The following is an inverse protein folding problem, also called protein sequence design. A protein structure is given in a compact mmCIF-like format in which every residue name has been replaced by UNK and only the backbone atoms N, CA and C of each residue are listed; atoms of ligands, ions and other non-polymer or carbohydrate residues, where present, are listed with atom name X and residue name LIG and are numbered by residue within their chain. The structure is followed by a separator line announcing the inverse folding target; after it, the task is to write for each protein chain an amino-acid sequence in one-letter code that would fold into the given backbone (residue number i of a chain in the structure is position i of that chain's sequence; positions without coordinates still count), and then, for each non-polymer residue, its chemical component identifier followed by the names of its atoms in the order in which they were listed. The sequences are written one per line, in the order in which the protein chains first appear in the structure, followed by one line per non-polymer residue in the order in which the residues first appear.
data_IF_006154240050
#
_entry.id   IF_006154240050
#
_cell.length_a   1.000
_cell.length_b   1.000
_cell.length_c   1.000
_cell.angle_alpha   90.00
_cell.angle_beta   90.00
_cell.angle_gamma   90.00
#
_symmetry.space_group_name_H-M   'P 1'
#
loop_
_entity.id
_entity.type
_entity.pdbx_description
1 polymer ?
#
# COMPACT_ATOMS: atom_id res chain seq x y z
N UNK A 1 20.24 2.74 17.35
CA UNK A 1 19.42 2.87 16.41
C UNK A 1 18.90 0.99 16.30
N UNK A 2 17.47 1.16 16.28
CA UNK A 2 16.69 -0.40 16.26
C UNK A 2 16.64 -0.46 15.28
N UNK A 3 17.29 -1.86 14.05
CA UNK A 3 16.66 -1.48 13.00
C UNK A 3 15.51 -2.40 12.49
N UNK A 4 14.58 -2.83 11.69
CA UNK A 4 13.75 -3.28 11.58
C UNK A 4 13.32 -4.83 10.88
N UNK A 5 13.10 -6.07 11.52
CA UNK A 5 12.46 -7.30 10.76
C UNK A 5 12.05 -6.58 8.92
N UNK A 6 12.74 -7.54 7.97
CA UNK A 6 11.68 -6.81 6.72
C UNK A 6 10.20 -7.45 6.71
N UNK A 7 9.62 -7.02 8.02
CA UNK A 7 8.44 -6.53 7.72
C UNK A 7 8.03 -5.64 6.70
N UNK A 8 8.21 -5.36 5.48
CA UNK A 8 7.87 -4.25 4.65
C UNK A 8 5.65 -4.76 4.75
N UNK A 9 5.04 -3.90 5.94
CA UNK A 9 4.04 -3.51 6.29
C UNK A 9 3.98 -2.27 4.59
N UNK A 10 3.00 -2.29 3.36
CA UNK A 10 3.45 -1.73 2.77
C UNK A 10 2.37 -0.33 3.23
N UNK A 11 2.87 0.52 4.10
CA UNK A 11 2.18 1.62 4.59
C UNK A 11 1.80 2.65 3.33
N UNK A 12 0.70 1.99 2.74
CA UNK A 12 -0.34 2.81 1.24
C UNK A 12 -1.13 3.79 1.75
N UNK A 13 -1.29 4.65 2.43
CA UNK A 13 -2.06 5.55 3.18
C UNK A 13 -1.59 7.18 3.02
N UNK A 14 -2.31 7.05 1.69
CA UNK A 14 -2.47 8.64 1.61
C UNK A 14 -1.70 10.31 2.74
N UNK A 15 -1.15 10.66 2.56
CA UNK A 15 -0.73 12.18 3.10
C UNK A 15 -2.34 13.03 2.72
N UNK A 16 -2.38 13.57 3.38
CA UNK A 16 -3.38 14.78 3.12
C UNK A 16 -3.29 15.35 1.45
N UNK A 17 -4.37 15.80 1.01
CA UNK A 17 -4.09 16.07 -0.45
C UNK A 17 -3.24 17.63 -0.84
N UNK A 18 -2.26 17.99 -1.56
CA UNK A 18 -2.01 19.10 -1.66
C UNK A 18 -2.94 19.36 -2.34
N UNK A 19 -2.76 20.78 -1.71
CA UNK A 19 -3.86 22.08 -1.52
C UNK A 19 -4.22 22.59 -3.61
N UNK A 20 -4.75 21.77 -4.26
CA UNK A 20 -5.29 22.04 -5.70
C UNK A 20 -4.39 23.40 -6.29
N UNK A 21 -3.98 23.45 -7.36
CA UNK A 21 -3.68 25.02 -8.31
C UNK A 21 -5.07 25.36 -8.80
N UNK A 22 -5.14 26.89 -8.50
CA UNK A 22 -6.00 27.48 -8.88
C UNK A 22 -6.45 27.29 -10.43
N UNK A 23 -7.82 26.55 -10.65
CA UNK A 23 -8.08 26.07 -12.36
C UNK A 23 -8.02 27.36 -13.02
N UNK A 24 -7.18 27.11 -13.97
CA UNK A 24 -7.49 28.20 -15.52
C UNK A 24 -8.80 27.96 -16.21
N UNK A 25 -9.11 29.47 -16.44
CA UNK A 25 -10.22 29.91 -16.78
C UNK A 25 -9.88 29.89 -18.32
N UNK A 26 -10.71 28.54 -18.92
CA UNK A 26 -10.85 28.60 -20.44
C UNK A 26 -11.76 28.89 -21.34
N UNK A 27 -11.80 29.80 -22.54
CA UNK A 27 -12.83 30.56 -23.17
C UNK A 27 -13.19 28.79 -24.18
N UNK A 28 -14.50 29.89 -24.55
CA UNK A 28 -15.64 29.00 -25.51
C UNK A 28 -15.38 28.54 -26.48
N UNK A 29 -15.94 26.93 -26.94
CA UNK A 29 -15.45 26.18 -28.23
C UNK A 29 -16.86 26.61 -28.93
N UNK A 30 -16.42 26.42 -30.39
CA UNK A 30 -16.92 26.45 -31.51
C UNK A 30 -17.36 25.14 -31.90
N UNK A 31 -18.47 24.55 -32.30
CA UNK A 31 -18.92 23.25 -32.94
C UNK A 31 -18.68 23.49 -34.36
N UNK A 32 -18.12 21.76 -35.00
CA UNK A 32 -18.00 21.23 -36.54
C UNK A 32 -18.24 19.80 -36.40
N UNK A 33 -19.26 19.30 -36.29
CA UNK A 33 -19.58 17.80 -36.82
C UNK A 33 -19.62 17.61 -38.01
N UNK A 34 -18.38 16.42 -38.08
CA UNK A 34 -18.41 15.58 -39.29
C UNK A 34 -18.11 14.16 -39.11
N UNK A 35 -19.02 13.06 -39.10
CA UNK A 35 -19.01 11.73 -38.96
C UNK A 35 -17.46 10.88 -39.77
N UNK A 36 -17.34 9.90 -39.14
CA UNK A 36 -15.90 9.03 -39.60
C UNK A 36 -16.37 8.05 -38.72
N UNK A 37 -15.63 6.48 -38.90
CA UNK A 37 -15.80 5.31 -38.21
C UNK A 37 -15.44 4.97 -36.83
N UNK A 38 -15.80 4.36 -36.08
CA UNK A 38 -15.02 4.73 -34.88
C UNK A 38 -13.64 3.61 -34.35
N UNK A 39 -12.86 4.22 -34.66
CA UNK A 39 -11.68 3.73 -34.22
C UNK A 39 -11.96 4.26 -32.38
N UNK A 40 -12.40 3.62 -31.45
CA UNK A 40 -12.26 3.77 -30.55
C UNK A 40 -10.99 3.85 -29.75
N UNK A 41 -10.63 5.37 -29.51
CA UNK A 41 -9.33 5.80 -29.31
C UNK A 41 -9.11 5.01 -27.64
N UNK A 42 -8.20 4.03 -27.52
CA UNK A 42 -8.38 3.82 -25.67
C UNK A 42 -8.82 4.91 -24.82
N UNK A 43 -9.72 4.95 -23.92
CA UNK A 43 -9.93 5.84 -23.42
C UNK A 43 -9.05 6.20 -22.22
N UNK A 44 -8.10 7.58 -22.22
CA UNK A 44 -7.45 8.04 -21.13
C UNK A 44 -7.57 7.62 -19.36
N UNK A 45 -8.23 7.20 -19.15
CA UNK A 45 -8.99 6.42 -18.07
C UNK A 45 -9.32 5.21 -18.01
N UNK A 46 -9.52 4.40 -16.71
CA UNK A 46 -9.61 3.49 -16.29
C UNK A 46 -11.82 3.87 -16.20
N UNK A 47 -12.60 2.66 -16.36
CA UNK A 47 -13.91 2.94 -16.25
C UNK A 47 -14.23 3.07 -14.90
N UNK A 48 -14.88 4.08 -14.25
CA UNK A 48 -15.95 4.08 -13.03
C UNK A 48 -16.34 2.64 -12.81
N UNK A 49 -16.25 2.56 -11.45
CA UNK A 49 -16.60 1.41 -11.11
C UNK A 49 -15.60 1.05 -9.74
N UNK A 50 -16.09 -0.56 -9.06
CA UNK A 50 -15.52 -1.01 -7.78
C UNK A 50 -14.21 -1.98 -8.70
N UNK A 51 -13.08 -1.68 -7.82
CA UNK A 51 -11.93 -2.71 -8.52
C UNK A 51 -11.51 -3.39 -6.89
N UNK A 52 -10.99 -4.74 -6.95
CA UNK A 52 -9.87 -5.23 -6.02
C UNK A 52 -8.69 -5.07 -7.28
N UNK A 53 -7.68 -4.79 -5.78
CA UNK A 53 -6.23 -4.47 -5.94
C UNK A 53 -5.78 -5.92 -4.98
N UNK A 54 -4.90 -6.32 -5.43
CA UNK A 54 -3.86 -7.06 -4.95
C UNK A 54 -2.67 -6.49 -5.35
N UNK A 55 -2.05 -6.20 -4.29
CA UNK A 55 -0.53 -5.97 -4.61
C UNK A 55 0.27 -7.02 -3.36
N UNK A 56 1.42 -7.66 -4.32
CA UNK A 56 2.57 -8.64 -3.72
C UNK A 56 3.41 -8.11 -4.08
N UNK A 57 4.40 -7.99 -2.32
CA UNK A 57 5.57 -7.33 -2.12
C UNK A 57 6.61 -8.62 -2.33
N UNK A 58 7.55 -8.84 -3.09
CA UNK A 58 8.24 -9.99 -2.40
C UNK A 58 9.64 -9.31 -2.31
N UNK A 59 10.05 -9.53 -1.49
CA UNK A 59 11.61 -8.86 -1.04
C UNK A 59 12.00 -10.15 -0.18
N UNK A 60 13.89 -9.76 -0.79
CA UNK A 60 14.92 -10.82 -0.23
C UNK A 60 15.68 -9.79 0.68
N UNK A 61 16.48 -10.41 1.90
CA UNK A 61 16.76 -9.92 2.96
C UNK A 61 18.12 -11.10 3.52
N UNK A 62 18.96 -10.49 2.88
CA UNK A 62 20.55 -11.20 3.58
C UNK A 62 20.79 -11.32 5.19
N UNK A 63 19.89 -12.12 5.30
CA UNK A 63 20.27 -12.23 7.26
C UNK A 63 22.07 -13.29 7.66
N UNK A 64 22.74 -12.17 8.75
CA UNK A 64 23.75 -13.06 9.04
C UNK A 64 23.49 -14.51 9.68
N UNK A 65 24.16 -15.30 9.18
CA UNK A 65 24.00 -16.50 9.79
C UNK A 65 23.08 -17.63 8.86
N UNK A 66 21.64 -17.03 8.66
CA UNK A 66 20.59 -17.38 8.07
C UNK A 66 20.40 -17.63 6.77
N UNK A 67 21.11 -16.87 6.24
CA UNK A 67 21.52 -16.18 4.65
C UNK A 67 20.26 -15.63 4.26
N UNK A 68 19.79 -15.63 2.85
CA UNK A 68 18.95 -14.85 2.15
C UNK A 68 17.00 -15.70 2.59
N UNK A 69 16.69 -14.20 3.44
CA UNK A 69 15.00 -14.63 3.85
C UNK A 69 14.39 -14.33 2.58
N UNK A 70 13.14 -15.11 2.11
CA UNK A 70 12.34 -14.39 1.07
C UNK A 70 10.80 -14.10 2.22
N UNK A 71 10.23 -13.17 2.50
CA UNK A 71 9.29 -12.40 2.70
C UNK A 71 8.04 -11.80 1.56
N UNK A 72 7.09 -12.06 1.63
CA UNK A 72 6.01 -12.16 0.74
C UNK A 72 4.50 -11.55 1.71
N UNK A 73 4.25 -9.75 1.43
CA UNK A 73 3.05 -8.77 1.62
C UNK A 73 2.55 -9.07 0.47
N UNK A 74 1.46 -9.73 1.30
CA UNK A 74 0.05 -9.44 -0.08
C UNK A 74 -0.89 -8.41 0.68
N UNK A 75 -0.85 -6.98 0.43
CA UNK A 75 -1.98 -6.33 0.20
C UNK A 75 -3.71 -6.85 -0.41
N UNK A 76 -4.34 -6.77 0.12
CA UNK A 76 -6.25 -6.81 -0.45
C UNK A 76 -6.30 -5.16 -0.72
N UNK A 77 -6.69 -4.66 -1.17
CA UNK A 77 -8.26 -3.56 -1.02
C UNK A 77 -9.33 -3.00 -2.19
N UNK A 78 -10.18 -2.79 -1.73
CA UNK A 78 -11.00 -2.23 -2.33
C UNK A 78 -10.91 -0.76 -3.52
N UNK A 79 -10.65 -0.56 -4.84
CA UNK A 79 -10.34 0.81 -5.20
C UNK A 79 -11.72 0.89 -5.96
N UNK A 80 -12.52 2.51 -5.69
CA UNK A 80 -13.36 3.35 -5.94
C UNK A 80 -13.00 3.99 -7.21
N UNK A 81 -13.33 3.62 -8.15
CA UNK A 81 -13.09 4.52 -9.74
C UNK A 81 -14.37 5.66 -9.78
N UNK A 82 -13.83 7.08 -9.64
CA UNK A 82 -14.96 7.72 -9.65
C UNK A 82 -15.55 8.15 -11.58
N UNK A 83 -16.09 8.64 -12.09
CA UNK A 83 -16.60 9.11 -13.69
C UNK A 83 -15.61 10.05 -13.77
N UNK A 84 -14.88 10.68 -13.04
CA UNK A 84 -13.85 11.86 -13.38
C UNK A 84 -12.47 11.22 -13.27
N UNK A 85 -12.53 9.95 -13.25
CA UNK A 85 -11.57 8.93 -12.91
C UNK A 85 -10.22 8.74 -11.32
N UNK A 86 -10.87 9.99 -10.54
CA UNK A 86 -10.80 10.19 -9.00
C UNK A 86 -10.82 9.10 -8.50
N UNK A 87 -9.63 8.15 -7.97
CA UNK A 87 -9.67 6.94 -7.26
C UNK A 87 -9.26 7.21 -6.16
N UNK A 88 -10.00 6.22 -5.32
CA UNK A 88 -9.65 5.99 -3.38
C UNK A 88 -9.86 3.87 -3.07
N UNK A 89 -8.88 4.08 -2.10
CA UNK A 89 -8.48 2.84 -1.93
C UNK A 89 -9.13 2.61 -0.27
N UNK A 90 -9.42 1.24 0.02
CA UNK A 90 -9.70 1.26 2.15
C UNK A 90 -8.77 -0.40 0.85
N UNK A 91 -8.29 -0.80 2.51
CA UNK A 91 -7.42 -1.51 2.71
C UNK A 91 -8.29 -2.88 3.37
N UNK A 92 -8.47 -4.19 3.03
CA UNK A 92 -9.56 -5.31 3.38
C UNK A 92 -8.44 -6.45 3.99
N UNK A 93 -7.18 -6.39 3.75
CA UNK A 93 -6.68 -7.42 4.47
C UNK A 93 -4.40 -6.65 4.27
N UNK A 94 -3.51 -7.38 4.87
CA UNK A 94 -2.29 -7.08 4.65
C UNK A 94 -2.01 -8.09 5.58
N UNK A 95 -1.29 -9.48 5.10
CA UNK A 95 -0.48 -10.35 5.61
C UNK A 95 1.04 -10.46 5.19
N UNK A 96 2.57 -10.79 5.62
CA UNK A 96 3.03 -11.19 5.57
C UNK A 96 3.44 -12.34 5.57
N UNK A 97 4.19 -13.39 4.65
CA UNK A 97 4.79 -14.53 4.62
C UNK A 97 6.44 -14.57 4.56
N UNK A 98 6.58 -15.07 5.99
CA UNK A 98 7.85 -15.52 5.67
C UNK A 98 8.27 -16.86 5.87
N UNK A 99 9.99 -17.74 5.74
CA UNK A 99 10.31 -18.75 5.99
C UNK A 99 10.01 -19.18 7.32
N UNK A 100 10.03 -18.40 8.55
CA UNK A 100 10.52 -18.56 9.95
C UNK A 100 9.27 -17.72 10.97
N UNK A 101 8.38 -16.88 9.63
CA UNK A 101 7.45 -16.42 10.74
C UNK A 101 5.79 -15.92 9.58
N UNK A 102 4.87 -15.59 10.13
CA UNK A 102 3.53 -14.84 9.58
C UNK A 102 3.37 -13.41 10.07
N UNK A 103 2.99 -12.77 9.64
CA UNK A 103 2.40 -11.53 10.53
C UNK A 103 1.09 -11.05 10.11
N UNK A 104 0.39 -10.52 10.21
CA UNK A 104 -1.01 -9.86 10.26
C UNK A 104 -1.36 -8.70 10.94
N UNK A 105 -1.78 -8.06 10.15
CA UNK A 105 -2.88 -6.77 10.91
C UNK A 105 -3.90 -7.21 11.20
N UNK A 106 -4.47 -6.95 12.60
CA UNK A 106 -5.45 -7.13 13.36
C UNK A 106 -6.49 -6.32 12.30
N UNK A 107 -7.98 -6.95 12.60
CA UNK A 107 -9.33 -6.56 11.77
C UNK A 107 -9.41 -4.96 11.70
N UNK A 108 -9.36 -4.59 13.74
CA UNK A 108 -9.23 -3.33 14.32
C UNK A 108 -8.67 -2.73 13.61
N UNK A 109 -7.08 -2.94 13.39
CA UNK A 109 -5.91 -1.76 12.64
C UNK A 109 -6.33 -1.83 11.21
N UNK A 110 -6.63 -2.79 10.56
CA UNK A 110 -7.48 -2.85 9.09
C UNK A 110 -8.18 -1.37 9.21
N UNK A 111 -9.02 -1.44 9.79
CA UNK A 111 -10.46 -0.49 10.01
C UNK A 111 -9.99 0.78 10.60
N UNK A 112 -9.17 0.88 11.14
CA UNK A 112 -8.24 2.15 11.23
C UNK A 112 -7.26 3.03 10.23
N UNK A 113 -6.88 1.97 9.14
CA UNK A 113 -6.58 2.51 8.16
C UNK A 113 -6.95 4.04 7.60
N UNK A 114 -6.51 4.68 6.75
CA UNK A 114 -7.32 5.84 6.20
C UNK A 114 -7.50 5.51 5.05
N UNK A 115 -8.74 5.91 4.16
CA UNK A 115 -8.85 5.62 2.89
C UNK A 115 -8.10 6.41 1.60
N UNK A 116 -7.25 5.82 1.38
CA UNK A 116 -5.97 6.30 0.11
C UNK A 116 -6.58 6.96 -0.52
N UNK A 117 -5.90 7.96 -1.34
CA UNK A 117 -6.15 8.52 -2.80
C UNK A 117 -5.41 7.60 -3.74
N UNK A 118 -5.65 7.63 -4.88
CA UNK A 118 -4.91 6.72 -5.85
C UNK A 118 -4.53 7.37 -7.21
N UNK A 119 -3.62 7.83 -7.68
CA UNK A 119 -3.41 8.85 -8.95
C UNK A 119 -2.57 7.59 -9.83
N UNK A 120 -4.37 7.32 -10.86
CA UNK A 120 -4.53 6.55 -11.97
C UNK A 120 -3.62 7.21 -13.10
N UNK A 121 -2.83 6.80 -13.55
CA UNK A 121 -2.76 7.50 -15.07
C UNK A 121 -2.50 6.00 -16.18
N UNK A 122 -3.52 6.59 -17.24
CA UNK A 122 -3.55 5.56 -18.22
C UNK A 122 -3.06 6.14 -19.77
N UNK A 123 -2.35 5.55 -20.19
CA UNK A 123 -1.74 6.04 -21.46
C UNK A 123 -1.63 4.99 -22.41
N UNK A 124 -2.62 4.80 -23.59
CA UNK A 124 -3.03 3.82 -24.50
C UNK A 124 -2.78 2.57 -23.64
N UNK A 125 -2.08 1.45 -23.45
CA UNK A 125 -2.16 0.15 -22.65
C UNK A 125 -1.47 0.40 -21.42
N UNK A 126 -0.97 1.48 -21.31
CA UNK A 126 0.26 1.89 -20.34
C UNK A 126 -1.03 2.44 -18.96
N UNK A 127 -0.37 1.23 -17.91
CA UNK A 127 -1.73 1.96 -16.47
C UNK A 127 -0.47 2.26 -15.77
N UNK A 128 -0.04 3.31 -15.17
CA UNK A 128 0.51 3.66 -14.19
C UNK A 128 -0.48 4.10 -12.51
N UNK A 129 -0.37 3.24 -11.11
CA UNK A 129 -0.96 3.90 -10.21
C UNK A 129 -0.44 3.99 -8.99
N UNK A 130 0.12 5.63 -8.72
CA UNK A 130 0.66 5.94 -7.50
C UNK A 130 -0.36 5.88 -6.69
N UNK A 131 0.19 4.92 -5.37
CA UNK A 131 -0.67 4.86 -4.25
C UNK A 131 -0.25 6.09 -3.15
N UNK A 132 0.33 7.12 -3.58
CA UNK A 132 0.83 8.52 -2.69
C UNK A 132 1.67 7.98 -1.20
N UNK A 133 2.47 8.74 -0.78
CA UNK A 133 3.09 8.46 0.35
C UNK A 133 1.64 8.22 1.50
N UNK A 134 2.02 7.10 2.41
CA UNK A 134 1.58 6.73 3.29
C UNK A 134 2.31 6.90 5.23
N UNK A 135 0.98 6.68 5.81
CA UNK A 135 1.98 6.64 7.00
C UNK A 135 0.95 6.42 8.18
N UNK A 136 1.87 5.05 9.05
CA UNK A 136 0.44 4.66 10.08
C UNK A 136 1.16 4.81 11.34
N UNK A 137 0.50 4.57 12.51
CA UNK A 137 1.04 5.13 14.15
C UNK A 137 2.01 6.11 14.02
N UNK A 138 1.71 7.41 12.62
CA UNK A 138 2.85 8.18 13.20
C UNK A 138 2.08 9.47 12.07
N UNK A 139 2.46 10.44 13.28
CA UNK A 139 2.45 11.72 12.46
C UNK A 139 3.31 12.99 12.36
N UNK A 140 4.29 13.05 11.29
CA UNK A 140 5.27 14.21 11.05
C UNK A 140 6.02 14.00 10.13
N UNK A 141 7.25 14.15 10.39
CA UNK A 141 8.23 14.66 8.77
C UNK A 141 9.44 13.99 9.87
N UNK A 142 10.34 14.13 8.98
CA UNK A 142 11.87 13.43 9.24
C UNK A 142 11.74 11.73 9.17
N UNK A 143 12.37 11.31 10.47
CA UNK A 143 13.10 9.98 10.74
C UNK A 143 11.74 9.50 11.68
N UNK A 144 11.47 8.17 11.29
CA UNK A 144 10.52 7.10 12.15
C UNK A 144 10.75 7.42 13.42
N UNK A 145 10.10 7.22 14.91
CA UNK A 145 10.33 7.68 16.03
C UNK A 145 10.89 6.14 16.80
N UNK A 146 11.67 6.25 17.19
CA UNK A 146 12.35 4.81 17.87
C UNK A 146 11.86 4.87 19.36
N UNK A 147 11.30 5.25 19.83
CA UNK A 147 10.50 5.12 20.80
C UNK A 147 9.10 5.73 21.31
N UNK A 148 8.18 4.53 21.56
CA UNK A 148 6.66 5.04 22.08
C UNK A 148 6.36 6.42 22.73
N UNK A 149 7.06 7.13 23.25
CA UNK A 149 6.91 8.36 24.03
C UNK A 149 6.58 9.38 22.98
N UNK A 150 7.38 9.47 22.04
CA UNK A 150 7.48 10.65 21.28
C UNK A 150 5.99 10.95 20.68
N UNK A 151 5.90 12.00 20.67
CA UNK A 151 4.24 13.39 20.36
C UNK A 151 3.71 13.09 19.40
N UNK A 152 4.85 12.66 18.05
CA UNK A 152 4.52 12.11 16.90
C UNK A 152 4.00 10.98 16.90
N UNK A 153 4.12 9.76 17.25
CA UNK A 153 3.73 8.83 17.67
C UNK A 153 2.22 8.72 18.02
N UNK A 154 0.96 7.88 16.73
CA UNK A 154 -0.06 7.97 17.10
C UNK A 154 -0.84 6.78 17.66
N UNK A 155 -2.01 6.17 18.31
CA UNK A 155 -3.08 5.24 18.35
C UNK A 155 -3.78 5.25 17.43
N UNK A 156 -3.71 5.04 16.13
CA UNK A 156 -4.35 4.79 15.00
C UNK A 156 -5.63 3.77 15.04
N UNK A 157 -5.36 2.79 15.71
CA UNK A 157 -6.24 1.46 15.99
C UNK A 157 -6.86 1.40 17.10
N UNK A 158 -6.64 2.67 18.34
CA UNK A 158 -7.48 2.81 19.13
C UNK A 158 -7.48 1.54 20.38
N UNK A 159 -6.37 1.23 20.40
CA UNK A 159 -6.16 0.30 21.32
C UNK A 159 -5.67 0.24 22.67
N UNK A 160 -5.78 1.79 23.03
CA UNK A 160 -4.65 2.23 23.66
C UNK A 160 -3.55 1.90 23.74
N UNK A 161 -2.76 1.60 22.76
CA UNK A 161 -1.17 1.44 22.67
C UNK A 161 -0.52 2.27 21.69
N UNK A 162 0.92 2.97 21.85
CA UNK A 162 1.32 3.95 21.06
C UNK A 162 1.66 3.03 19.57
N UNK A 163 1.14 3.91 18.46
CA UNK A 163 1.55 3.05 17.19
C UNK A 163 0.12 2.06 16.54
N UNK A 164 0.66 1.17 15.84
CA UNK A 164 -0.32 0.13 15.09
C UNK A 164 0.22 -1.06 15.61
N UNK A 165 -1.10 -1.87 15.98
CA UNK A 165 -0.86 -3.16 16.31
C UNK A 165 -0.68 -4.39 15.12
N UNK A 166 0.32 -4.82 14.97
CA UNK A 166 0.75 -5.84 14.18
C UNK A 166 0.55 -7.48 14.96
N UNK A 167 0.30 -8.35 14.72
CA UNK A 167 0.07 -9.72 14.87
C UNK A 167 1.57 -10.48 14.39
N UNK A 168 2.71 -10.75 15.46
CA UNK A 168 3.72 -11.45 14.50
C UNK A 168 3.59 -12.76 15.38
N UNK A 169 3.35 -14.41 13.71
CA UNK A 169 3.71 -15.01 14.51
C UNK A 169 4.89 -16.11 13.92
N UNK A 170 5.61 -16.31 15.52
CA UNK A 170 7.06 -17.04 14.73
C UNK A 170 6.92 -18.44 15.06
N UNK A 171 7.30 -18.97 14.33
CA UNK A 171 6.99 -20.88 13.75
C UNK A 171 7.29 -21.66 15.09
N UNK A 172 6.55 -22.10 15.73
CA UNK A 172 6.99 -22.56 17.32
C UNK A 172 7.43 -22.06 18.31
N UNK A 173 7.07 -20.36 17.98
CA UNK A 173 7.22 -19.78 19.05
C UNK A 173 5.48 -19.07 19.66
N UNK A 174 4.87 -19.13 18.44
CA UNK A 174 3.73 -18.76 18.82
C UNK A 174 3.41 -17.15 18.43
N UNK A 175 2.21 -16.65 18.79
CA UNK A 175 1.89 -15.24 18.33
C UNK A 175 2.60 -14.05 19.07
N UNK A 176 2.45 -13.24 18.89
CA UNK A 176 3.22 -11.70 19.81
C UNK A 176 2.65 -10.51 18.96
N UNK A 177 1.91 -10.02 19.63
CA UNK A 177 1.73 -8.18 19.62
C UNK A 177 2.59 -7.49 19.12
N UNK A 178 3.09 -7.22 18.38
CA UNK A 178 4.32 -5.91 17.96
C UNK A 178 3.00 -4.36 17.65
N UNK A 179 3.93 -3.31 18.30
CA UNK A 179 3.37 -1.91 18.05
C UNK A 179 4.68 -1.25 17.05
N UNK A 180 3.97 -1.21 15.95
CA UNK A 180 4.63 -0.67 14.77
C UNK A 180 4.30 0.85 14.49
N UNK A 181 5.03 1.62 13.77
CA UNK A 181 5.21 2.48 13.11
C UNK A 181 5.77 2.47 11.51
N UNK A 182 5.55 3.19 10.32
CA UNK A 182 5.43 2.72 9.16
C UNK A 182 4.98 3.91 8.23
N UNK A 183 5.84 4.46 7.64
CA UNK A 183 5.94 5.21 6.27
C UNK A 183 6.34 4.49 5.00
N UNK A 184 5.37 4.47 3.96
CA UNK A 184 5.83 4.45 2.61
C UNK A 184 5.63 5.12 1.24
N UNK A 185 5.99 4.58 0.06
CA UNK A 185 5.59 5.42 -1.06
C UNK A 185 5.40 4.23 -1.92
N UNK A 186 4.71 3.69 -2.76
CA UNK A 186 4.32 2.80 -3.92
C UNK A 186 3.98 3.23 -4.79
N UNK A 187 4.41 3.01 -6.44
CA UNK A 187 4.58 3.03 -7.68
C UNK A 187 4.19 1.80 -7.85
N UNK A 188 2.89 1.42 -9.06
CA UNK A 188 2.55 0.34 -9.79
C UNK A 188 2.50 0.54 -11.23
N UNK A 189 3.18 -0.19 -12.02
CA UNK A 189 3.52 0.10 -13.59
C UNK A 189 3.00 -1.45 -14.08
N UNK A 190 2.36 -0.81 -15.00
CA UNK A 190 1.31 -1.98 -15.58
C UNK A 190 0.61 -2.25 -17.17
N UNK A 191 0.33 -2.78 -17.45
CA UNK A 191 -0.37 -2.53 -19.13
C UNK A 191 -2.46 -3.50 -18.39
N UNK A 192 -3.40 -2.35 -19.24
CA UNK A 192 -4.56 -2.26 -19.34
C UNK A 192 -4.98 -3.94 -19.54
N UNK A 193 -6.10 -4.38 -18.99
CA UNK A 193 -6.61 -5.25 -19.25
C UNK A 193 -8.62 -5.51 -19.44
N UNK A 194 -8.89 -5.61 -20.18
CA UNK A 194 -10.55 -5.91 -19.84
C UNK A 194 -10.88 -5.68 -19.11
N UNK A 195 -10.31 -6.29 -17.87
CA UNK A 195 -10.67 -5.97 -16.32
C UNK A 195 -10.56 -5.06 -15.42
N UNK A 196 -9.36 -4.37 -15.60
CA UNK A 196 -8.91 -3.56 -15.27
C UNK A 196 -6.98 -3.18 -15.59
N UNK A 197 -6.49 -3.84 -14.82
CA UNK A 197 -4.68 -3.54 -15.18
C UNK A 197 -3.85 -4.91 -14.67
N UNK A 198 -2.71 -4.97 -15.17
CA UNK A 198 -1.89 -6.19 -14.44
C UNK A 198 -0.79 -5.48 -14.53
N UNK A 199 0.64 -6.13 -13.73
CA UNK A 199 1.55 -5.29 -13.63
C UNK A 199 2.50 -5.46 -12.68
N UNK A 200 3.75 -4.63 -12.51
CA UNK A 200 4.80 -4.82 -11.63
C UNK A 200 5.10 -3.63 -10.49
N UNK A 201 5.92 -3.77 -9.49
CA UNK A 201 5.89 -2.85 -8.43
C UNK A 201 7.07 -2.07 -9.27
N UNK A 202 7.24 -1.02 -9.30
CA UNK A 202 7.93 -0.12 -10.00
C UNK A 202 8.48 0.56 -9.59
N UNK A 203 8.43 1.04 -8.25
CA UNK A 203 8.90 2.35 -6.77
C UNK A 203 8.36 1.51 -5.75
N UNK A 204 9.17 1.41 -4.64
CA UNK A 204 8.79 1.12 -3.22
C UNK A 204 9.88 1.87 -2.62
N UNK A 205 9.25 2.91 -1.49
CA UNK A 205 9.92 3.54 -0.81
C UNK A 205 9.17 2.75 0.66
N UNK A 206 9.65 2.17 1.87
CA UNK A 206 8.86 1.73 2.70
C UNK A 206 10.54 1.69 3.95
N UNK A 207 10.10 2.41 5.47
CA UNK A 207 10.40 2.81 6.65
C UNK A 207 9.90 1.93 7.29
N UNK A 208 9.62 1.17 8.61
CA UNK A 208 8.97 0.79 9.65
C UNK A 208 9.92 0.78 10.69
N UNK A 209 9.45 1.06 11.80
CA UNK A 209 9.72 1.15 12.75
C UNK A 209 9.38 0.42 14.12
N UNK A 210 9.79 -0.47 15.23
CA UNK A 210 8.91 -0.97 16.08
C UNK A 210 8.89 -0.50 17.12
N UNK A 211 7.97 -0.16 17.91
CA UNK A 211 8.26 0.63 19.18
C UNK A 211 8.17 -0.46 20.44
N UNK A 212 7.70 -1.73 20.20
CA UNK A 212 7.27 -2.47 21.76
C UNK A 212 6.89 -3.91 20.97
N UNK A 213 7.14 -4.96 21.64
CA UNK A 213 6.59 -6.40 21.65
C UNK A 213 7.22 -7.43 21.12
N UNK A 214 8.40 -7.07 20.93
CA UNK A 214 9.29 -8.07 20.72
C UNK A 214 9.79 -8.99 21.77
N UNK A 215 9.90 -10.31 21.88
CA UNK A 215 10.26 -11.56 22.90
C UNK A 215 11.58 -11.23 22.92
N UNK A 216 12.41 -10.76 22.07
CA UNK A 216 13.94 -10.94 21.95
C UNK A 216 14.50 -9.83 21.54
N UNK A 217 15.70 -9.52 21.58
CA UNK A 217 16.87 -8.87 20.44
C UNK A 217 16.97 -9.72 19.60
N UNK A 218 15.74 -9.75 18.60
CA UNK A 218 16.41 -10.01 16.95
C UNK A 218 17.51 -9.46 16.31
N UNK A 219 18.85 -9.86 16.53
CA UNK A 219 19.64 -8.65 15.56
C UNK A 219 19.41 -8.62 14.21
N UNK A 220 19.33 -7.69 13.73
CA UNK A 220 17.95 -7.03 12.52
C UNK A 220 19.21 -6.99 11.42
N UNK A 221 18.77 -7.12 10.03
CA UNK A 221 19.57 -6.46 8.04
C UNK A 221 19.46 -5.33 8.44
N UNK A 222 20.44 -4.75 8.29
CA UNK A 222 20.79 -3.43 7.70
C UNK A 222 21.26 -3.89 6.30
N UNK A 223 20.69 -4.87 5.53
CA UNK A 223 21.37 -4.93 4.52
C UNK A 223 19.91 -4.52 3.62
N UNK A 224 20.56 -4.21 1.99
CA UNK A 224 19.57 -3.89 1.09
C UNK A 224 18.30 -4.79 0.91
N UNK A 225 17.01 -3.68 0.85
CA UNK A 225 15.92 -4.74 0.92
C UNK A 225 15.88 -4.69 -0.92
N UNK A 226 15.78 -5.71 -1.79
CA UNK A 226 16.01 -6.24 -2.86
C UNK A 226 14.10 -7.01 -3.16
N UNK A 227 13.52 -5.77 -4.00
CA UNK A 227 12.13 -6.41 -4.35
C UNK A 227 12.67 -7.63 -5.76
N UNK A 228 11.80 -8.94 -5.34
CA UNK A 228 11.82 -9.90 -6.55
C UNK A 228 10.23 -10.80 -6.79
N UNK A 229 10.55 -10.29 -7.79
CA UNK A 229 9.13 -11.08 -8.39
C UNK A 229 7.43 -10.24 -7.79
N UNK A 230 7.89 -8.40 -7.62
CA UNK A 230 6.63 -8.04 -6.66
C UNK A 230 5.58 -7.67 -7.51
N UNK A 231 4.46 -7.35 -7.69
CA UNK A 231 3.49 -7.08 -8.96
C UNK A 231 2.22 -7.02 -8.17
N UNK A 232 1.28 -6.64 -8.82
CA UNK A 232 -0.09 -6.05 -8.73
C UNK A 232 -1.07 -6.83 -9.82
N UNK A 233 -2.28 -6.61 -9.57
CA UNK A 233 -3.77 -6.96 -10.43
C UNK A 233 -4.61 -5.97 -9.57
N UNK A 234 -5.41 -5.19 -10.53
CA UNK A 234 -6.10 -4.17 -10.27
C UNK A 234 -7.62 -5.02 -10.96
N UNK A 235 -8.50 -5.68 -10.67
CA UNK A 235 -9.42 -6.34 -11.32
C UNK A 235 -10.86 -5.48 -11.17
N UNK A 236 -11.51 -5.74 -12.34
CA UNK A 236 -13.37 -4.89 -11.52
C UNK A 236 -13.81 -5.99 -11.08
N UNK A 237 -14.60 -5.39 -10.01
CA UNK A 237 -16.17 -6.61 -9.52
C UNK A 237 -17.09 -5.96 -8.96
N UNK A 238 -18.09 -6.73 -8.67
CA UNK A 238 -19.32 -6.54 -8.41
C UNK A 238 -19.81 -6.57 -7.02
N UNK A 239 -19.89 -4.94 -6.56
CA UNK A 239 -19.89 -4.18 -5.34
C UNK A 239 -19.56 -5.21 -3.96
N UNK A 240 -18.47 -5.86 -3.82
CA UNK A 240 -17.79 -6.33 -3.04
C UNK A 240 -17.88 -5.51 -1.57
N UNK A 241 -17.94 -6.67 -0.65
CA UNK A 241 -17.20 -5.79 0.62
C UNK A 241 -15.97 -6.30 1.45
N UNK A 242 -15.05 -5.87 2.04
CA UNK A 242 -13.60 -6.27 2.82
C UNK A 242 -13.83 -8.11 2.98
N UNK A 243 -15.35 -8.23 3.39
CA UNK A 243 -15.61 -9.29 3.94
C UNK A 243 -15.39 -10.33 2.98
N UNK A 244 -15.93 -10.06 1.50
CA UNK A 244 -15.87 -11.07 0.67
C UNK A 244 -14.88 -11.32 -0.24
N UNK A 245 -13.54 -10.59 0.38
CA UNK A 245 -12.28 -10.33 -0.29
C UNK A 245 -11.23 -11.38 0.67
N UNK A 246 -11.38 -11.45 1.97
CA UNK A 246 -10.20 -12.39 2.55
C UNK A 246 -10.66 -13.93 2.43
#
# INVERSE_FOLDING_TARGET
MIAALPLVVAAQLAAPPPTPPAAPTSPAATTTTMSTGTTTTPADKLAAGVYRLNVEISVATALPVIGEQHTTTQTTSIVTVADDGQATAVACSVETRGPAFTSRLPPASIQSLPTSRLAIVVRGDRVVVDMGEGQIGWRGSGPLPTSAADPRVADDDRDGEPGVRLDLNLNGLGTWPLQIVTRGHTVLDGTRTPEGATGVLSRMESEQQILSGLPIDIPLSDGPVRAVGSGFVLRRIEAPTCADLR
#
